data_IF_795075634809
#
_entry.id   IF_795075634809
#
_cell.length_a   1.000
_cell.length_b   1.000
_cell.length_c   1.000
_cell.angle_alpha   90.00
_cell.angle_beta   90.00
_cell.angle_gamma   90.00
#
_symmetry.space_group_name_H-M   'P 1'
#
loop_
_entity.id
_entity.type
_entity.pdbx_description
1 polymer ?
#
# COMPACT_ATOMS: atom_id res chain seq x y z
N UNK A 1 -23.81 -15.11 10.08
CA UNK A 1 -24.64 -13.83 9.54
C UNK A 1 -22.75 -13.20 9.25
N UNK A 2 -21.88 -13.48 10.26
CA UNK A 2 -20.90 -12.57 9.91
C UNK A 2 -19.48 -13.14 9.69
N UNK A 3 -19.62 -14.03 9.28
CA UNK A 3 -18.89 -15.40 9.25
C UNK A 3 -17.90 -14.66 7.67
N UNK A 4 -19.04 -14.28 6.48
CA UNK A 4 -18.18 -13.51 5.35
C UNK A 4 -17.44 -11.89 5.71
N UNK A 5 -17.79 -11.76 6.41
CA UNK A 5 -17.37 -10.39 6.83
C UNK A 5 -15.71 -9.67 8.43
N UNK A 6 -15.71 -11.27 8.33
CA UNK A 6 -15.28 -11.55 9.78
C UNK A 6 -13.59 -12.16 9.37
N UNK A 7 -12.59 -11.88 10.18
CA UNK A 7 -11.65 -12.86 10.14
C UNK A 7 -12.08 -13.84 10.76
N UNK A 8 -12.78 -14.20 11.50
CA UNK A 8 -13.04 -15.19 12.56
C UNK A 8 -14.37 -15.07 13.81
N UNK A 9 -15.27 -15.94 14.21
CA UNK A 9 -16.04 -15.64 15.19
C UNK A 9 -16.38 -16.45 16.14
N UNK A 10 -16.31 -15.81 17.49
CA UNK A 10 -16.16 -16.82 18.70
C UNK A 10 -17.54 -16.65 19.57
N UNK A 11 -18.47 -17.52 20.02
CA UNK A 11 -18.86 -17.49 21.36
C UNK A 11 -18.12 -18.17 22.28
N UNK A 12 -18.53 -17.30 23.33
CA UNK A 12 -18.23 -18.06 24.47
C UNK A 12 -19.21 -18.38 25.68
N UNK A 13 -18.61 -19.66 26.13
CA UNK A 13 -19.66 -20.27 26.48
C UNK A 13 -19.29 -20.74 27.98
N UNK A 14 -18.21 -20.43 28.70
CA UNK A 14 -17.47 -20.37 29.76
C UNK A 14 -17.11 -19.13 30.22
N UNK A 15 -17.37 -18.47 31.34
CA UNK A 15 -16.64 -17.14 31.73
C UNK A 15 -15.14 -17.57 32.42
N UNK A 16 -14.47 -18.47 31.94
CA UNK A 16 -13.13 -19.11 32.30
C UNK A 16 -12.25 -19.02 31.18
N UNK A 17 -13.28 -18.56 30.16
CA UNK A 17 -12.77 -18.52 28.36
C UNK A 17 -12.55 -17.64 28.22
N UNK A 18 -13.29 -16.60 29.15
CA UNK A 18 -13.40 -15.33 28.13
C UNK A 18 -12.08 -14.38 28.09
N UNK A 19 -11.39 -14.27 29.14
CA UNK A 19 -9.84 -13.69 28.93
C UNK A 19 -9.26 -14.31 27.54
N UNK A 20 -8.69 -15.08 27.80
CA UNK A 20 -8.40 -16.20 26.98
C UNK A 20 -8.71 -16.15 25.14
N UNK A 21 -9.99 -16.42 25.37
CA UNK A 21 -10.98 -15.76 23.73
C UNK A 21 -10.79 -14.70 23.42
N UNK A 22 -10.97 -13.49 23.97
CA UNK A 22 -10.56 -12.06 23.97
C UNK A 22 -9.20 -11.90 23.57
N UNK A 23 -8.00 -11.94 24.22
CA UNK A 23 -7.13 -12.14 23.69
C UNK A 23 -6.42 -12.91 22.34
N UNK A 24 -7.20 -13.97 22.26
CA UNK A 24 -7.39 -15.05 20.57
C UNK A 24 -7.82 -14.02 19.71
N UNK A 25 -8.92 -13.38 20.01
CA UNK A 25 -9.69 -12.56 19.57
C UNK A 25 -8.53 -11.45 18.58
N UNK A 26 -7.99 -10.71 19.69
CA UNK A 26 -7.04 -9.50 19.30
C UNK A 26 -5.97 -9.85 18.45
N UNK A 27 -5.12 -11.31 18.60
CA UNK A 27 -4.34 -11.88 18.12
C UNK A 27 -4.65 -11.97 16.86
N UNK A 28 -5.86 -12.66 16.42
CA UNK A 28 -6.69 -12.95 14.92
C UNK A 28 -6.44 -11.70 14.41
N UNK A 29 -7.60 -11.34 14.69
CA UNK A 29 -7.70 -9.50 14.56
C UNK A 29 -6.43 -8.94 13.39
N UNK A 30 -4.95 -8.80 14.30
CA UNK A 30 -4.21 -7.87 14.42
C UNK A 30 -2.86 -9.20 13.36
N UNK A 31 -3.27 -10.35 13.04
CA UNK A 31 -2.23 -11.16 12.50
C UNK A 31 -2.13 -11.75 10.91
N UNK A 32 -1.52 -11.16 9.73
CA UNK A 32 -1.63 -11.00 8.54
C UNK A 32 -2.39 -9.80 8.24
N UNK A 33 -3.34 -9.49 7.55
CA UNK A 33 -4.02 -8.70 6.80
C UNK A 33 -4.86 -8.31 7.86
N UNK A 34 -4.81 -7.16 8.41
CA UNK A 34 -5.79 -6.79 9.73
C UNK A 34 -7.07 -6.85 9.16
N UNK A 35 -8.36 -7.48 10.39
CA UNK A 35 -9.67 -7.53 10.36
C UNK A 35 -10.18 -7.80 11.37
N UNK A 36 -11.53 -7.46 10.80
CA UNK A 36 -12.29 -7.92 12.39
C UNK A 36 -12.41 -9.08 12.75
N UNK A 37 -13.13 -9.06 13.89
CA UNK A 37 -13.09 -10.54 15.01
C UNK A 37 -14.46 -10.11 15.39
N UNK A 38 -15.42 -11.14 15.62
CA UNK A 38 -16.31 -10.98 16.30
C UNK A 38 -16.37 -12.14 17.50
N UNK A 39 -17.02 -11.30 18.35
CA UNK A 39 -16.82 -12.33 20.19
C UNK A 39 -18.00 -12.30 20.73
N UNK A 40 -19.04 -13.20 20.47
CA UNK A 40 -20.42 -13.42 21.19
C UNK A 40 -19.99 -13.81 22.80
N UNK A 41 -20.44 -12.63 23.52
CA UNK A 41 -21.13 -13.20 24.93
C UNK A 41 -22.02 -13.10 25.25
N UNK A 42 -22.90 -14.47 25.78
CA UNK A 42 -24.42 -14.30 26.27
C UNK A 42 -24.00 -14.30 27.34
N UNK A 43 -25.59 -13.32 27.97
CA UNK A 43 -26.19 -13.08 29.14
C UNK A 43 -25.66 -13.75 30.44
N UNK A 44 -25.59 -15.36 30.47
CA UNK A 44 -24.90 -15.60 31.36
C UNK A 44 -23.71 -15.70 31.83
N UNK A 45 -22.76 -15.70 30.70
CA UNK A 45 -21.25 -15.33 30.42
C UNK A 45 -21.14 -13.99 30.99
N UNK A 46 -21.76 -13.32 30.79
CA UNK A 46 -21.58 -11.61 31.32
C UNK A 46 -21.79 -11.42 32.85
N UNK A 47 -22.85 -12.51 33.45
CA UNK A 47 -23.62 -12.01 34.64
C UNK A 47 -22.24 -13.48 36.09
N UNK A 48 -21.45 -13.85 35.23
CA UNK A 48 -20.65 -15.00 36.17
C UNK A 48 -19.62 -14.65 36.68
N UNK A 49 -18.93 -15.02 38.07
CA UNK A 49 -17.64 -14.88 37.90
C UNK A 49 -16.64 -15.52 37.94
N UNK A 50 -15.37 -15.22 37.48
CA UNK A 50 -14.09 -16.22 37.43
C UNK A 50 -13.25 -15.39 37.99
N UNK A 51 -12.05 -15.73 38.26
CA UNK A 51 -11.01 -15.54 38.40
C UNK A 51 -10.00 -14.61 37.54
N UNK A 52 -9.19 -13.57 37.34
CA UNK A 52 -8.71 -13.09 36.91
C UNK A 52 -7.65 -12.84 36.98
N UNK A 53 -6.11 -13.75 36.21
CA UNK A 53 -4.93 -12.93 36.51
C UNK A 53 -4.35 -12.18 34.98
N UNK A 54 -3.96 -11.30 35.12
CA UNK A 54 -3.70 -10.62 33.93
C UNK A 54 -2.15 -11.03 33.68
N UNK A 55 -2.40 -10.98 32.52
CA UNK A 55 -0.93 -11.37 31.44
C UNK A 55 -0.82 -10.55 30.10
N UNK A 56 0.22 -10.23 29.91
CA UNK A 56 0.69 -9.24 29.28
C UNK A 56 0.29 -9.92 28.06
N UNK A 57 0.03 -9.27 26.95
CA UNK A 57 -0.42 -9.67 24.94
C UNK A 57 1.07 -9.95 24.83
N UNK A 58 1.65 -10.86 23.92
CA UNK A 58 1.94 -10.98 23.47
C UNK A 58 2.23 -10.40 22.06
N UNK A 59 3.81 -10.11 21.91
CA UNK A 59 4.21 -8.97 20.77
C UNK A 59 3.31 -9.69 19.53
N UNK A 60 2.92 -9.18 18.67
CA UNK A 60 2.58 -9.53 17.40
C UNK A 60 3.76 -9.68 16.06
N UNK A 61 4.21 -10.24 16.15
CA UNK A 61 5.85 -10.06 14.91
C UNK A 61 5.24 -10.36 13.64
N UNK A 62 5.34 -9.53 12.89
CA UNK A 62 5.47 -9.72 11.85
C UNK A 62 6.77 -9.89 10.63
N UNK A 63 5.79 -11.61 10.68
CA UNK A 63 6.89 -12.34 10.02
C UNK A 63 7.15 -11.97 9.18
N UNK A 64 8.35 -12.62 8.99
CA UNK A 64 9.25 -12.74 7.42
C UNK A 64 9.22 -14.20 7.02
N UNK A 65 8.70 -15.15 7.40
CA UNK A 65 8.40 -16.76 7.55
C UNK A 65 7.95 -17.14 6.51
N UNK A 66 7.46 -16.31 5.89
CA UNK A 66 6.92 -16.59 4.36
C UNK A 66 7.49 -16.02 2.83
N UNK A 67 8.47 -15.19 3.52
CA UNK A 67 9.16 -14.99 2.16
C UNK A 67 10.24 -15.97 1.66
N UNK A 68 9.69 -16.25 0.30
CA UNK A 68 10.42 -17.41 0.01
C UNK A 68 12.03 -16.76 -1.02
N UNK A 69 13.09 -17.52 -0.71
CA UNK A 69 14.39 -16.60 -1.34
C UNK A 69 13.99 -16.82 -2.65
N UNK A 70 13.66 -17.50 -3.46
CA UNK A 70 13.27 -17.46 -4.87
C UNK A 70 12.28 -16.62 -5.61
N UNK A 71 11.45 -16.01 -4.71
CA UNK A 71 10.91 -14.62 -4.80
C UNK A 71 11.59 -13.81 -4.76
N UNK A 72 12.31 -13.64 -3.62
CA UNK A 72 13.44 -11.95 -3.89
C UNK A 72 14.32 -12.09 -4.80
N UNK A 73 14.66 -13.79 -5.24
CA UNK A 73 15.89 -13.65 -6.38
C UNK A 73 15.34 -13.57 -7.51
N UNK A 74 13.87 -13.42 -7.78
CA UNK A 74 13.17 -13.63 -9.24
C UNK A 74 12.74 -11.62 -9.59
N UNK A 75 12.36 -11.46 -7.93
CA UNK A 75 11.48 -9.49 -7.95
C UNK A 75 12.99 -8.54 -8.56
N UNK A 76 14.18 -9.26 -7.69
CA UNK A 76 15.71 -8.63 -7.57
C UNK A 76 15.99 -8.70 -9.44
N UNK A 77 15.84 -9.89 -9.74
CA UNK A 77 16.34 -10.02 -11.52
C UNK A 77 15.57 -9.33 -12.37
N UNK A 78 13.96 -8.97 -12.25
CA UNK A 78 13.07 -8.33 -13.35
C UNK A 78 13.65 -6.95 -12.72
N UNK A 79 13.92 -5.96 -11.63
CA UNK A 79 14.26 -4.96 -11.55
C UNK A 79 15.39 -4.72 -12.25
N UNK A 80 16.50 -5.77 -12.15
CA UNK A 80 17.96 -5.35 -12.66
C UNK A 80 17.68 -5.40 -14.43
N UNK A 81 16.82 -6.71 -15.03
CA UNK A 81 16.26 -6.23 -16.56
C UNK A 81 15.52 -5.37 -16.98
N UNK A 82 14.80 -4.56 -16.26
CA UNK A 82 13.91 -3.42 -16.92
C UNK A 82 14.84 -2.01 -16.93
N UNK A 83 13.66 -1.45 -17.81
CA UNK A 83 14.43 -0.24 -18.97
C UNK A 83 13.31 0.62 -18.36
N UNK A 84 12.27 0.53 -17.74
CA UNK A 84 11.18 1.63 -17.33
C UNK A 84 10.77 0.95 -16.31
N UNK A 85 10.90 0.92 -15.14
CA UNK A 85 10.66 0.35 -13.56
C UNK A 85 9.67 1.29 -13.39
N UNK A 86 8.29 0.92 -12.53
CA UNK A 86 7.79 1.95 -11.60
C UNK A 86 7.20 1.76 -10.50
N UNK A 87 6.91 2.24 -9.70
CA UNK A 87 6.75 1.69 -8.51
C UNK A 87 5.08 2.66 -8.06
N UNK A 88 4.15 2.02 -7.65
CA UNK A 88 2.95 2.11 -7.36
C UNK A 88 2.91 1.60 -5.64
N UNK A 89 2.79 2.12 -5.16
CA UNK A 89 2.62 2.42 -3.46
C UNK A 89 1.07 2.61 -3.21
N UNK A 90 0.32 1.20 -2.92
CA UNK A 90 -0.13 1.04 -2.32
C UNK A 90 -0.80 1.52 -0.09
N UNK A 91 -1.88 1.06 0.37
CA UNK A 91 -1.97 1.35 1.91
C UNK A 91 -1.65 0.06 2.56
N UNK A 92 -1.20 -0.81 1.91
CA UNK A 92 -0.07 -1.99 2.47
C UNK A 92 0.77 -1.65 3.49
N UNK A 93 1.64 -0.53 2.51
CA UNK A 93 3.03 -0.09 3.20
C UNK A 93 2.70 1.10 3.84
N UNK A 94 1.58 1.47 4.02
CA UNK A 94 0.80 2.27 5.23
C UNK A 94 0.88 1.88 6.43
N UNK A 95 0.00 0.77 6.11
CA UNK A 95 -0.32 -0.39 7.21
C UNK A 95 0.72 -1.07 7.79
N UNK A 96 1.69 -1.16 7.21
CA UNK A 96 2.83 -2.09 7.74
C UNK A 96 3.84 -0.89 8.09
N UNK A 97 3.84 0.30 8.10
CA UNK A 97 4.61 1.35 8.78
C UNK A 97 6.30 1.18 8.04
N UNK A 98 5.94 1.19 6.30
CA UNK A 98 7.68 0.69 5.73
C UNK A 98 7.37 2.12 4.67
N UNK A 99 7.09 3.18 5.33
CA UNK A 99 7.80 4.76 4.24
C UNK A 99 9.08 4.74 4.05
N UNK A 100 10.35 4.31 5.26
CA UNK A 100 11.71 4.36 5.26
C UNK A 100 12.22 3.89 4.23
N UNK A 101 11.05 2.28 4.21
CA UNK A 101 12.17 1.34 3.09
C UNK A 101 11.36 1.46 1.98
N UNK A 102 10.56 2.07 1.94
CA UNK A 102 10.04 2.32 -0.06
C UNK A 102 10.50 3.28 -0.37
N UNK A 103 10.87 4.76 0.31
CA UNK A 103 11.70 5.56 0.06
C UNK A 103 12.95 5.27 -0.39
N UNK A 104 13.70 3.92 0.72
CA UNK A 104 15.17 3.68 0.36
C UNK A 104 15.26 2.70 -1.19
N UNK A 105 14.33 2.09 -0.89
CA UNK A 105 13.91 1.03 -2.34
C UNK A 105 13.90 1.74 -3.62
N UNK A 106 12.91 3.07 -3.62
CA UNK A 106 12.98 3.84 -4.68
C UNK A 106 14.19 4.51 -5.05
N UNK A 107 14.86 4.55 -4.19
CA UNK A 107 16.16 5.54 -4.63
C UNK A 107 17.58 4.31 -4.94
N UNK A 108 17.12 3.17 -4.95
CA UNK A 108 17.89 2.15 -5.12
C UNK A 108 17.69 1.80 -6.49
N UNK A 109 16.51 1.46 -6.52
CA UNK A 109 15.97 1.53 -8.36
C UNK A 109 16.03 2.46 -9.06
N UNK A 110 15.78 3.16 -8.27
CA UNK A 110 15.45 5.04 -9.37
C UNK A 110 14.62 4.77 -10.32
N UNK A 111 13.78 4.82 -9.37
CA UNK A 111 12.62 5.23 -10.79
C UNK A 111 11.34 6.10 -10.22
N UNK A 112 10.62 6.70 -10.98
CA UNK A 112 9.27 7.09 -10.79
C UNK A 112 8.54 6.19 -9.98
N UNK A 113 7.58 6.86 -8.67
CA UNK A 113 6.50 6.62 -7.86
C UNK A 113 5.36 6.86 -7.96
N UNK A 114 4.28 6.41 -7.96
CA UNK A 114 2.97 6.58 -7.54
C UNK A 114 2.42 5.90 -6.74
N UNK A 115 1.39 6.83 -6.35
CA UNK A 115 0.22 6.10 -4.89
C UNK A 115 -0.83 6.13 -4.80
N UNK A 116 -1.57 4.74 -3.93
CA UNK A 116 -3.13 5.12 -4.21
C UNK A 116 -3.53 5.99 -3.54
N UNK A 117 -5.30 6.38 -3.68
CA UNK A 117 -5.59 6.87 -1.97
C UNK A 117 -5.28 6.61 -0.85
N UNK A 118 -5.44 5.46 -0.43
CA UNK A 118 -4.95 4.54 0.74
C UNK A 118 -3.28 4.41 0.80
N UNK A 119 -2.79 4.32 -0.14
CA UNK A 119 -0.98 4.65 0.38
C UNK A 119 0.01 6.10 0.08
N UNK A 120 -1.29 7.25 0.57
CA UNK A 120 -0.85 8.43 0.74
C UNK A 120 0.15 8.17 2.04
N UNK A 121 0.84 9.14 2.26
CA UNK A 121 1.97 8.95 3.28
C UNK A 121 3.24 7.72 3.65
N UNK A 122 2.64 6.74 2.74
CA UNK A 122 4.14 5.79 2.54
C UNK A 122 5.29 6.20 1.58
N UNK A 123 4.82 7.43 1.42
CA UNK A 123 6.11 8.11 0.04
C UNK A 123 5.95 9.70 0.41
N UNK A 124 7.10 10.17 0.26
CA UNK A 124 7.32 11.87 0.49
C UNK A 124 6.43 12.14 -0.83
N UNK A 125 5.57 13.51 -0.79
CA UNK A 125 5.25 14.13 -2.06
C UNK A 125 6.01 14.87 -2.38
N UNK A 126 6.66 15.43 -2.00
CA UNK A 126 7.51 16.16 -2.53
C UNK A 126 9.10 15.55 -3.21
N UNK A 127 9.22 14.40 -3.30
CA UNK A 127 10.66 13.70 -3.28
C UNK A 127 10.24 13.80 -5.12
N UNK A 128 11.79 13.76 -5.32
CA UNK A 128 11.70 13.94 -7.12
C UNK A 128 11.20 13.12 -8.00
N UNK A 129 11.14 11.77 -7.30
CA UNK A 129 10.82 10.48 -7.66
C UNK A 129 9.49 10.62 -8.19
N UNK A 130 8.51 11.16 -7.03
CA UNK A 130 7.20 11.11 -7.16
C UNK A 130 6.48 11.54 -7.99
N UNK A 131 5.38 11.27 -8.57
CA UNK A 131 4.57 11.37 -10.27
C UNK A 131 3.41 12.26 -9.53
N UNK A 132 2.86 11.73 -8.15
CA UNK A 132 1.32 11.98 -7.93
C UNK A 132 0.44 10.35 -7.68
N UNK A 133 -0.82 10.76 -7.35
CA UNK A 133 -1.47 9.35 -7.08
C UNK A 133 -2.33 9.00 -8.68
N UNK A 134 -2.20 7.45 -9.18
CA UNK A 134 -3.06 6.79 -9.74
C UNK A 134 -4.52 6.72 -9.51
N UNK A 135 -4.48 6.44 -11.43
CA UNK A 135 -6.25 6.39 -11.29
C UNK A 135 -7.38 7.00 -11.93
N UNK A 136 -8.37 6.88 -11.61
CA UNK A 136 -9.63 7.51 -12.08
C UNK A 136 -9.51 9.53 -11.48
N UNK A 137 -9.28 9.43 -10.39
CA UNK A 137 -8.63 10.83 -9.80
C UNK A 137 -7.26 11.23 -9.65
N UNK A 138 -6.35 10.43 -10.56
CA UNK A 138 -4.85 10.36 -10.50
C UNK A 138 -3.95 11.54 -11.50
N UNK A 139 -2.47 11.63 -11.46
CA UNK A 139 -2.53 12.80 -11.99
C UNK A 139 -1.89 12.08 -13.51
N UNK A 140 -2.18 12.80 -14.77
CA UNK A 140 -1.76 12.37 -15.84
C UNK A 140 -0.84 12.04 -16.04
N UNK A 141 0.65 12.56 -15.03
CA UNK A 141 1.90 11.99 -15.31
C UNK A 141 2.25 10.32 -14.70
N UNK A 142 1.58 10.36 -13.75
CA UNK A 142 0.74 8.83 -12.95
C UNK A 142 0.43 7.33 -14.15
N UNK A 143 -0.21 8.14 -14.23
CA UNK A 143 -1.34 7.50 -15.74
C UNK A 143 -0.59 6.83 -16.70
N UNK A 144 0.41 7.86 -17.38
CA UNK A 144 1.03 8.15 -18.49
C UNK A 144 2.34 7.40 -18.32
N UNK A 145 3.12 7.21 -16.93
CA UNK A 145 4.27 6.73 -16.51
C UNK A 145 3.76 4.89 -16.64
N UNK A 146 2.16 4.64 -15.65
CA UNK A 146 1.99 3.44 -15.56
C UNK A 146 1.79 2.70 -17.26
N UNK A 147 1.25 3.22 -17.76
CA UNK A 147 0.56 2.65 -19.37
C UNK A 147 2.05 2.29 -20.22
N UNK A 148 3.37 3.13 -19.83
CA UNK A 148 4.71 3.08 -20.68
C UNK A 148 5.80 2.54 -19.69
N UNK A 149 5.30 2.17 -18.85
CA UNK A 149 6.39 1.18 -17.81
C UNK A 149 6.31 -0.10 -18.90
N UNK A 150 7.80 -0.91 -18.25
CA UNK A 150 7.92 -2.51 -18.60
C UNK A 150 7.79 -3.27 -17.42
N UNK A 151 8.20 -2.51 -16.38
CA UNK A 151 7.56 -3.29 -14.95
C UNK A 151 7.18 -2.39 -13.62
N UNK A 152 5.97 -3.31 -13.48
CA UNK A 152 5.26 -2.16 -12.35
C UNK A 152 5.28 -2.94 -11.31
N UNK A 153 6.06 -2.40 -10.25
CA UNK A 153 6.31 -2.85 -8.80
C UNK A 153 5.06 -2.57 -8.11
N UNK A 154 4.23 -3.19 -7.53
CA UNK A 154 3.22 -3.06 -7.02
C UNK A 154 3.01 -3.26 -4.95
N UNK A 155 3.18 -2.76 -4.67
CA UNK A 155 3.82 -2.48 -3.23
C UNK A 155 2.63 -2.34 -2.17
N UNK A 156 1.85 -3.47 -1.92
CA UNK A 156 0.44 -3.14 -0.96
C UNK A 156 -0.57 -2.66 -1.30
N UNK A 157 -0.74 -3.32 -2.72
CA UNK A 157 -2.08 -2.37 -3.39
C UNK A 157 -3.43 -3.90 -4.24
N UNK A 158 -4.65 -3.30 -4.01
CA UNK A 158 -5.26 -4.76 -4.39
C UNK A 158 -5.42 -4.47 -5.74
N UNK A 159 -5.22 -3.36 -6.29
CA UNK A 159 -5.78 -3.01 -7.31
C UNK A 159 -7.29 -2.90 -7.98
N UNK A 160 -8.12 -2.19 -7.07
CA UNK A 160 -9.53 -1.39 -7.21
C UNK A 160 -9.42 -0.80 -8.26
N UNK A 161 -10.97 -1.24 -8.95
CA UNK A 161 -11.28 -0.78 -10.46
C UNK A 161 -11.09 1.02 -10.24
N UNK A 162 -11.40 1.74 -9.42
CA UNK A 162 -10.79 2.97 -9.21
C UNK A 162 -8.96 3.49 -9.43
N UNK A 163 -7.97 1.94 -8.81
CA UNK A 163 -6.83 2.23 -9.80
C UNK A 163 -6.61 2.05 -11.15
N UNK A 164 -7.21 1.01 -11.63
CA UNK A 164 -6.43 0.34 -12.86
C UNK A 164 -7.81 0.84 -14.12
N UNK A 165 -8.86 1.11 -13.84
CA UNK A 165 -10.51 1.67 -14.97
C UNK A 165 -10.48 0.38 -15.50
N UNK A 166 -10.01 -0.47 -16.57
CA UNK A 166 -10.14 -1.24 -17.50
C UNK A 166 -8.69 -1.94 -17.29
N UNK A 167 -8.69 -3.31 -16.81
CA UNK A 167 -7.80 -4.23 -16.54
C UNK A 167 -7.18 -4.69 -18.08
N UNK A 168 -7.69 -4.81 -19.12
CA UNK A 168 -6.96 -5.53 -20.35
C UNK A 168 -6.46 -4.20 -20.91
N UNK A 169 -6.09 -2.85 -20.85
CA UNK A 169 -5.21 -1.80 -21.07
C UNK A 169 -4.41 -1.35 -20.16
N UNK A 170 -4.62 -1.82 -18.89
CA UNK A 170 -3.38 -1.12 -17.68
C UNK A 170 -2.28 -1.80 -17.63
N UNK A 171 -1.72 -0.83 -18.01
CA UNK A 171 -0.09 -1.57 -17.72
C UNK A 171 0.35 -2.89 -18.89
N UNK A 172 -0.64 -2.69 -19.97
CA UNK A 172 -0.93 -3.62 -20.51
C UNK A 172 0.84 -4.15 -20.77
N UNK A 173 1.56 -3.75 -21.52
CA UNK A 173 3.23 -3.89 -21.59
C UNK A 173 3.85 -4.22 -20.84
N UNK A 174 3.45 -4.31 -19.08
CA UNK A 174 4.26 -4.12 -18.25
C UNK A 174 4.09 -5.43 -17.85
N UNK A 175 5.81 -6.61 -17.33
CA UNK A 175 5.37 -7.24 -16.11
C UNK A 175 4.86 -6.71 -15.01
N UNK A 176 4.03 -7.48 -14.23
CA UNK A 176 4.02 -6.95 -12.68
C UNK A 176 4.30 -7.60 -11.77
N UNK A 177 4.71 -7.00 -10.68
CA UNK A 177 5.63 -7.50 -9.26
C UNK A 177 4.84 -6.88 -8.53
N UNK A 178 3.70 -8.00 -7.75
CA UNK A 178 3.23 -7.77 -6.93
C UNK A 178 3.79 -8.20 -5.43
N UNK A 179 3.65 -7.19 -4.35
CA UNK A 179 4.13 -7.19 -2.72
C UNK A 179 3.27 -6.97 -2.59
N UNK A 180 2.64 -7.84 -1.56
CA UNK A 180 1.50 -7.56 -0.57
C UNK A 180 1.41 -9.29 0.81
N UNK A 181 0.87 -8.85 1.60
CA UNK A 181 0.91 -9.66 3.09
C UNK A 181 -0.81 -10.85 2.68
N UNK A 182 -1.66 -10.39 1.63
CA UNK A 182 -2.82 -11.29 1.38
C UNK A 182 -2.84 -11.79 0.51
N UNK A 183 -2.15 -13.21 0.27
CA UNK A 183 -2.40 -14.22 -0.93
C UNK A 183 -3.80 -14.28 -1.79
N UNK A 184 -4.94 -13.88 -0.84
CA UNK A 184 -5.85 -13.79 -1.69
C UNK A 184 -6.37 -12.36 -2.84
N UNK A 185 -5.03 -11.45 -2.66
CA UNK A 185 -4.66 -10.41 -3.42
C UNK A 185 -4.42 -10.69 -4.83
N UNK A 186 -3.33 -11.78 -4.47
CA UNK A 186 -2.69 -11.96 -5.77
C UNK A 186 -3.59 -12.52 -6.59
N UNK A 187 -3.21 -12.25 -7.83
CA UNK A 187 -4.23 -12.33 -9.49
C UNK A 187 -5.20 -12.45 -9.05
N UNK A 188 -6.15 -11.40 -8.92
CA UNK A 188 -7.31 -11.56 -8.00
C UNK A 188 -7.92 -10.07 -9.12
N UNK A 189 -7.11 -9.03 -9.68
CA UNK A 189 -8.19 -7.97 -10.36
C UNK A 189 -7.15 -7.79 -11.65
N UNK A 190 -5.38 -7.79 -11.46
CA UNK A 190 -4.86 -7.98 -12.12
C UNK A 190 -3.71 -8.88 -12.18
N UNK A 191 -2.83 -9.41 -13.39
CA UNK A 191 -2.35 -10.38 -13.77
C UNK A 191 -1.02 -10.08 -13.30
N UNK A 192 -0.53 -10.74 -12.00
CA UNK A 192 1.16 -10.66 -11.48
C UNK A 192 1.54 -11.16 -12.24
N UNK A 193 3.42 -11.22 -12.97
CA UNK A 193 3.96 -11.90 -13.20
C UNK A 193 4.68 -12.53 -12.51
N UNK A 194 5.35 -12.20 -11.80
CA UNK A 194 5.90 -12.71 -10.02
C UNK A 194 5.40 -12.00 -8.87
N UNK A 195 4.90 -12.53 -7.76
CA UNK A 195 4.68 -11.90 -6.36
C UNK A 195 5.91 -12.37 -5.28
N UNK A 196 5.66 -11.33 -4.21
CA UNK A 196 6.13 -11.99 -3.26
C UNK A 196 4.91 -11.84 -2.05
N UNK A 197 4.82 -13.24 -0.90
CA UNK A 197 3.70 -12.96 -0.10
C UNK A 197 4.54 -12.54 1.30
N UNK A 198 3.92 -11.86 1.95
CA UNK A 198 4.89 -11.05 2.95
C UNK A 198 4.32 -9.70 3.41
N UNK A 199 4.97 -9.22 4.46
CA UNK A 199 4.84 -8.24 5.34
C UNK A 199 5.59 -7.16 4.45
N UNK A 200 5.09 -6.03 4.26
CA UNK A 200 6.12 -5.09 3.16
C UNK A 200 7.04 -4.37 3.74
N UNK A 201 7.40 -4.17 5.01
CA UNK A 201 8.41 -3.74 5.59
C UNK A 201 9.57 -4.85 5.66
N UNK A 202 9.25 -5.91 5.98
CA UNK A 202 9.89 -7.36 5.88
C UNK A 202 10.57 -7.23 4.55
N UNK A 203 9.81 -7.41 3.53
CA UNK A 203 10.17 -7.78 2.11
C UNK A 203 11.03 -6.39 2.15
N UNK A 204 11.03 -5.48 2.11
CA UNK A 204 11.85 -4.18 1.29
C UNK A 204 13.00 -4.20 2.08
N UNK A 205 12.89 -4.42 3.45
CA UNK A 205 14.05 -4.80 4.15
C UNK A 205 15.24 -5.86 3.87
N UNK A 206 14.83 -6.80 3.56
CA UNK A 206 15.73 -7.97 2.65
C UNK A 206 15.36 -7.34 1.14
N UNK A 207 14.77 -7.10 -0.02
CA UNK A 207 15.06 -6.56 -0.81
C UNK A 207 16.39 -5.92 -0.70
N UNK A 208 16.22 -3.98 -0.43
CA UNK A 208 17.27 -3.30 0.29
C UNK A 208 18.50 -3.46 0.52
N UNK A 209 18.35 -4.49 1.30
CA UNK A 209 20.01 -5.16 1.25
C UNK A 209 20.17 -5.88 0.06
N UNK A 210 19.90 -6.32 -0.84
CA UNK A 210 20.38 -7.37 -1.56
C UNK A 210 20.16 -6.11 -3.22
N UNK A 211 19.15 -5.49 -3.09
CA UNK A 211 19.49 -4.73 -4.41
C UNK A 211 20.45 -4.18 -4.33
N UNK A 212 21.48 -3.99 -5.69
CA UNK A 212 22.46 -2.74 -6.05
C UNK A 212 21.51 -1.70 -6.66
N UNK A 213 22.49 -0.85 -6.55
CA UNK A 213 21.92 0.57 -6.81
C UNK A 213 21.79 0.73 -8.56
N UNK A 214 20.50 0.69 -9.01
CA UNK A 214 20.25 0.98 -10.30
C UNK A 214 19.84 2.04 -11.02
N UNK A 215 19.90 2.51 -12.34
CA UNK A 215 20.20 3.77 -13.22
C UNK A 215 18.96 3.91 -13.62
N UNK A 216 18.05 4.51 -13.60
CA UNK A 216 17.06 4.92 -14.58
C UNK A 216 16.86 6.12 -15.08
N UNK A 217 18.08 6.85 -15.36
CA UNK A 217 17.41 8.70 -15.26
C UNK A 217 16.96 8.97 -17.19
N UNK A 218 17.36 8.59 -17.89
CA UNK A 218 16.40 8.88 -18.85
C UNK A 218 15.05 8.71 -18.86
N UNK A 219 14.74 7.43 -18.19
CA UNK A 219 13.12 7.37 -17.83
C UNK A 219 12.41 7.93 -16.88
N UNK A 220 13.61 8.59 -16.11
CA UNK A 220 12.54 8.96 -14.77
C UNK A 220 13.11 10.80 -15.61
N UNK A 221 13.18 11.51 -16.68
CA UNK A 221 13.61 12.24 -16.93
C UNK A 221 12.53 12.44 -17.98
N UNK A 222 11.81 11.45 -18.56
CA UNK A 222 10.93 11.84 -19.41
C UNK A 222 9.57 11.57 -18.27
N UNK A 223 9.22 11.20 -18.01
CA UNK A 223 8.19 11.12 -16.55
C UNK A 223 8.42 12.83 -16.04
N UNK A 224 9.72 13.28 -15.64
CA UNK A 224 9.42 14.62 -15.22
C UNK A 224 9.29 15.46 -16.04
N UNK A 225 8.98 15.18 -17.28
CA UNK A 225 8.94 16.07 -18.56
C UNK A 225 7.17 16.04 -18.66
N UNK A 226 6.88 14.89 -18.15
CA UNK A 226 4.91 14.69 -18.63
C UNK A 226 4.50 15.78 -17.05
N UNK A 227 5.22 15.42 -15.93
CA UNK A 227 4.85 16.00 -14.88
C UNK A 227 4.90 17.97 -15.13
N UNK A 228 6.38 18.51 -15.70
CA UNK A 228 6.02 20.06 -16.28
C UNK A 228 5.19 20.27 -17.32
N UNK A 229 4.94 19.34 -18.39
CA UNK A 229 4.23 19.36 -19.19
C UNK A 229 2.49 19.11 -19.14
N UNK A 230 2.13 18.67 -17.81
CA UNK A 230 0.71 18.45 -17.54
C UNK A 230 0.57 18.51 -16.06
N UNK A 231 0.95 20.17 -15.60
CA UNK A 231 0.85 20.42 -14.66
C UNK A 231 -0.79 20.02 -13.65
N UNK A 232 -0.58 19.99 -12.08
CA UNK A 232 -1.95 20.33 -11.67
C UNK A 232 -2.24 21.92 -11.70
N UNK A 233 -3.66 22.17 -12.14
CA UNK A 233 -4.16 23.36 -12.05
C UNK A 233 -5.39 23.27 -11.66
N UNK A 234 -5.83 24.27 -10.88
CA UNK A 234 -7.38 25.25 -10.62
C UNK A 234 -7.59 26.54 -11.15
N UNK A 235 -8.54 27.05 -11.04
CA UNK A 235 -9.18 28.20 -11.18
C UNK A 235 -8.49 29.27 -10.17
N UNK A 236 -7.58 29.93 -10.57
CA UNK A 236 -7.52 30.90 -9.50
C UNK A 236 -8.71 32.38 -9.42
N UNK A 237 -8.89 33.31 -8.14
CA UNK A 237 -9.94 33.84 -7.79
C UNK A 237 -11.40 33.36 -8.32
N UNK A 238 -11.69 32.16 -7.90
CA UNK A 238 -12.70 31.80 -7.28
C UNK A 238 -12.39 30.81 -5.90
N UNK A 239 -12.95 31.02 -4.91
CA UNK A 239 -13.01 30.71 -3.66
C UNK A 239 -12.93 28.88 -3.75
N UNK A 240 -12.20 28.28 -4.10
CA UNK A 240 -12.29 26.40 -4.28
C UNK A 240 -11.49 25.83 -3.72
N UNK A 241 -12.23 24.48 -3.48
CA UNK A 241 -11.56 23.04 -2.74
C UNK A 241 -9.79 22.71 -3.10
N UNK A 242 -9.43 23.20 -4.25
CA UNK A 242 -7.92 23.37 -4.55
C UNK A 242 -7.24 24.31 -3.53
N UNK A 243 -7.77 25.38 -4.16
CA UNK A 243 -7.01 26.87 -3.26
C UNK A 243 -6.84 26.86 -1.63
N UNK A 244 -8.13 25.96 -1.04
CA UNK A 244 -8.30 26.02 0.09
C UNK A 244 -7.30 25.05 0.92
N UNK A 245 -7.47 24.02 -0.15
CA UNK A 245 -5.94 23.19 0.44
C UNK A 245 -4.74 23.68 -0.22
N UNK A 246 -4.28 24.71 -0.67
CA UNK A 246 -2.98 24.70 -1.11
C UNK A 246 -2.50 25.67 0.19
N UNK A 247 -4.05 26.73 0.58
CA UNK A 247 -3.26 27.72 1.94
C UNK A 247 -3.58 26.86 2.72
N UNK A 248 -3.98 25.62 3.27
CA UNK A 248 -3.78 25.18 4.34
C UNK A 248 -2.31 24.52 4.39
N UNK A 249 -1.74 23.92 3.24
CA UNK A 249 -0.44 23.69 3.04
C UNK A 249 0.31 24.47 3.62
N UNK A 250 0.34 25.84 3.05
CA UNK A 250 1.09 26.82 2.86
C UNK A 250 1.37 27.21 4.29
N UNK A 251 -0.02 27.01 5.12
CA UNK A 251 -0.02 27.58 6.92
C UNK A 251 0.61 26.41 8.14
N UNK A 252 0.47 25.04 7.36
CA UNK A 252 0.71 24.03 7.96
C UNK A 252 2.19 23.59 8.13
N UNK A 253 2.75 23.81 9.09
CA UNK A 253 3.49 23.30 9.49
C UNK A 253 4.12 21.72 9.67
N UNK A 254 2.55 20.80 9.79
CA UNK A 254 2.20 19.57 9.42
C UNK A 254 1.91 19.35 8.09
N UNK A 255 2.62 18.68 7.32
CA UNK A 255 2.08 18.24 5.92
C UNK A 255 1.74 16.89 5.97
N UNK A 256 0.46 16.88 6.05
CA UNK A 256 -0.43 15.44 5.26
C UNK A 256 -0.23 15.33 3.93
N UNK A 257 0.51 14.41 3.41
CA UNK A 257 0.67 14.33 1.56
C UNK A 257 -0.97 13.95 1.41
N UNK A 258 -1.84 13.86 1.99
CA UNK A 258 -3.50 13.52 1.31
C UNK A 258 -3.89 14.94 1.21
N UNK A 259 -3.60 15.76 1.21
CA UNK A 259 -4.10 17.27 0.87
C UNK A 259 -3.73 17.88 -0.26
N UNK A 260 -2.55 17.10 -0.93
CA UNK A 260 -1.91 17.53 -2.49
C UNK A 260 -2.89 16.71 -3.60
N UNK A 261 -3.75 15.47 -3.60
CA UNK A 261 -4.64 14.78 -4.36
C UNK A 261 -5.65 15.26 -4.99
N UNK A 262 -6.08 16.29 -3.83
CA UNK A 262 -7.68 17.20 -4.97
C UNK A 262 -7.16 18.23 -5.00
N UNK A 263 -6.17 18.41 -5.49
CA UNK A 263 -5.31 19.42 -7.20
C UNK A 263 -5.91 18.73 -8.18
N UNK A 264 -7.25 19.11 -8.77
CA UNK A 264 -7.59 19.11 -10.10
C UNK A 264 -7.73 17.59 -10.28
N UNK A 265 -8.59 17.15 -9.86
CA UNK A 265 -9.74 15.91 -10.85
C UNK A 265 -10.67 16.91 -11.68
N UNK A 266 -9.82 17.32 -12.63
CA UNK A 266 -10.56 17.40 -13.95
C UNK A 266 -10.79 16.37 -14.46
N UNK A 267 -11.58 15.74 -14.82
CA UNK A 267 -12.44 15.06 -15.59
C UNK A 267 -11.49 14.65 -16.64
N UNK A 268 -10.97 13.58 -16.69
CA UNK A 268 -11.05 12.86 -17.94
C UNK A 268 -12.22 12.53 -19.39
#
# INVERSE_FOLDING_TARGET
ITLPITKHNFIVKDVHDLAKTIRRAFRIAKTGRPGPVLVDIPKDVTAAKAPYTYQKPAKIIRSSEHIREMDIYTAISMIEESKRPFILVGGGAVISDAADEVREFAQKVHCPVCDTLMGKGAFDGNHALYTGMIGMHGTKTSNLGVSQCDLLIAIGTRFSDRVFGNASTFAKDAAILQIDIDPAEINKNVMAYAHIIGDIKAVLTVMNRRLDQQNHNAWVKKIMEYKVKYPLTYDKGRLTCPEIIEKIYEKSTYVCPIWLTTRGSESL
#
